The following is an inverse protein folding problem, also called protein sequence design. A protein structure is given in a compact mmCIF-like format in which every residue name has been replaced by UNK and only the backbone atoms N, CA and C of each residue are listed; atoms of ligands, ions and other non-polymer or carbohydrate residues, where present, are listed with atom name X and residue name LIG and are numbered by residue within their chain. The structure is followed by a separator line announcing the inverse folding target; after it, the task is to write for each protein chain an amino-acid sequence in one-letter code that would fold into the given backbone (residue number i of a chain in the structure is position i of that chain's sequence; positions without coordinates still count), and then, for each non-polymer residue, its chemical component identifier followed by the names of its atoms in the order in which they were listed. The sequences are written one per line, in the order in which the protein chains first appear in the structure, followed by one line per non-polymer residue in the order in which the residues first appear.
data_IF_224395995715
#
_entry.id   IF_224395995715
#
_cell.length_a   1.000
_cell.length_b   1.000
_cell.length_c   1.000
_cell.angle_alpha   90.00
_cell.angle_beta   90.00
_cell.angle_gamma   90.00
#
_symmetry.space_group_name_H-M   'P 1'
#
loop_
_entity.id
_entity.type
_entity.pdbx_description
1 polymer ?
#
# COMPACT_ATOMS: atom_id res chain seq x y z
N UNK A 1 13.23 -9.32 -9.50
CA UNK A 1 12.47 -8.31 -9.13
C UNK A 1 12.55 -7.07 -8.99
N UNK A 2 11.48 -6.08 -9.18
CA UNK A 2 12.11 -4.10 -9.16
C UNK A 2 11.50 -3.77 -8.10
N UNK A 3 12.30 -2.60 -7.62
CA UNK A 3 12.20 -2.16 -6.53
C UNK A 3 12.17 -0.79 -6.24
N UNK A 4 11.06 -0.17 -6.08
CA UNK A 4 11.18 1.67 -6.21
C UNK A 4 10.96 1.88 -4.71
N UNK A 5 11.76 2.91 -4.15
CA UNK A 5 11.38 3.64 -2.85
C UNK A 5 11.86 4.63 -2.83
N UNK A 6 10.93 5.95 -2.25
CA UNK A 6 11.96 7.39 -1.89
C UNK A 6 12.47 7.40 -0.39
N UNK A 7 12.10 5.79 0.46
CA UNK A 7 12.48 5.90 1.92
C UNK A 7 14.67 5.75 2.07
N UNK A 8 15.24 6.88 2.64
CA UNK A 8 16.51 6.86 2.81
C UNK A 8 16.99 5.49 3.86
N UNK A 9 18.16 5.36 3.60
CA UNK A 9 18.84 4.21 4.51
C UNK A 9 18.55 4.14 6.02
N UNK A 10 17.74 3.78 6.87
CA UNK A 10 17.56 1.97 6.66
C UNK A 10 16.34 2.23 6.11
N UNK A 11 16.14 1.64 5.15
CA UNK A 11 15.00 1.44 4.03
C UNK A 11 13.79 1.12 4.34
N UNK A 12 13.64 1.48 6.28
CA UNK A 12 12.35 1.42 6.89
C UNK A 12 11.86 2.52 7.50
N UNK A 13 10.68 3.15 7.67
CA UNK A 13 10.79 4.78 8.21
C UNK A 13 10.58 4.78 9.79
N UNK A 14 10.83 3.24 10.43
CA UNK A 14 10.73 2.89 11.84
C UNK A 14 12.11 3.20 12.97
N UNK A 15 13.23 3.07 11.93
CA UNK A 15 14.35 3.01 12.76
C UNK A 15 14.67 4.51 12.76
N UNK A 16 14.05 5.52 13.40
CA UNK A 16 14.82 6.90 13.87
C UNK A 16 14.93 6.73 15.52
N UNK A 17 14.96 5.19 16.01
CA UNK A 17 14.81 5.17 17.31
C UNK A 17 16.46 5.71 17.83
N UNK A 18 17.31 5.97 16.79
CA UNK A 18 18.33 7.04 16.86
C UNK A 18 18.74 8.21 17.09
N UNK A 19 17.22 8.55 16.87
CA UNK A 19 17.43 10.25 17.51
C UNK A 19 17.65 10.65 18.88
N UNK A 20 18.97 11.77 19.26
CA UNK A 20 19.41 11.65 20.59
C UNK A 20 18.64 12.75 20.99
N UNK A 21 17.48 13.72 20.39
CA UNK A 21 16.69 14.68 20.45
C UNK A 21 15.72 14.29 19.57
N UNK A 22 14.31 13.57 19.92
CA UNK A 22 13.23 13.79 19.62
C UNK A 22 11.92 12.63 20.15
N UNK A 23 11.22 13.04 19.85
CA UNK A 23 9.50 12.41 20.13
C UNK A 23 9.72 11.13 18.32
N UNK A 24 9.10 9.73 18.85
CA UNK A 24 8.83 9.15 17.36
C UNK A 24 7.94 9.49 17.52
N UNK A 25 8.31 10.11 15.46
CA UNK A 25 7.13 10.68 14.98
C UNK A 25 6.20 8.84 14.81
N UNK A 26 4.82 9.05 14.95
CA UNK A 26 3.77 8.15 14.52
C UNK A 26 3.44 8.07 13.25
N UNK A 27 3.72 6.40 12.79
CA UNK A 27 3.36 6.10 11.17
C UNK A 27 2.21 5.36 11.85
N UNK A 28 1.37 5.88 10.18
CA UNK A 28 0.52 4.84 9.71
C UNK A 28 1.10 4.19 8.98
N UNK A 29 1.05 3.35 8.35
CA UNK A 29 1.12 2.22 7.65
C UNK A 29 0.15 1.53 6.72
N UNK A 30 -0.04 1.96 5.23
CA UNK A 30 -1.04 1.05 4.46
C UNK A 30 0.07 -0.16 3.97
N UNK A 31 -0.59 -1.17 3.29
CA UNK A 31 -0.19 -2.12 2.70
C UNK A 31 -1.31 -2.34 1.88
N UNK A 32 -0.58 -2.92 0.43
CA UNK A 32 -1.67 -3.41 -0.46
C UNK A 32 -1.11 -4.47 -1.33
N UNK A 33 -0.99 -5.24 -1.73
CA UNK A 33 -1.37 -6.20 -3.05
C UNK A 33 -1.40 -6.70 -3.92
N UNK A 34 -1.20 -6.65 -5.16
CA UNK A 34 -1.78 -7.19 -6.52
C UNK A 34 -1.45 -8.49 -6.80
N UNK A 35 -2.72 -9.33 -7.33
CA UNK A 35 -2.56 -10.56 -8.03
C UNK A 35 -2.98 -11.22 -8.73
N UNK A 36 -2.60 -12.00 -9.50
CA UNK A 36 -2.85 -12.97 -10.74
C UNK A 36 -3.14 -14.11 -10.52
N UNK A 37 -4.13 -14.81 -11.12
CA UNK A 37 -4.61 -15.87 -10.85
C UNK A 37 -4.30 -16.60 -12.39
N UNK A 38 -4.09 -17.75 -12.31
CA UNK A 38 -3.82 -18.31 -13.03
C UNK A 38 -4.77 -19.39 -13.64
N UNK A 39 -5.49 -19.43 -12.85
CA UNK A 39 -6.40 -20.67 -12.27
C UNK A 39 -5.92 -21.86 -11.41
N UNK A 40 -4.91 -22.16 -11.62
CA UNK A 40 -4.24 -23.15 -10.67
C UNK A 40 -3.96 -22.77 -9.36
N UNK A 41 -3.20 -21.08 -9.17
CA UNK A 41 -2.77 -20.36 -7.97
C UNK A 41 -2.66 -18.97 -8.14
N UNK A 42 -3.42 -18.27 -7.20
CA UNK A 42 -3.29 -17.36 -6.67
C UNK A 42 -1.96 -16.75 -6.53
N UNK A 43 -0.82 -15.90 -7.23
CA UNK A 43 0.49 -15.30 -7.41
C UNK A 43 0.22 -13.93 -7.11
N UNK A 44 1.00 -13.62 -5.62
CA UNK A 44 1.19 -12.10 -5.92
C UNK A 44 2.56 -11.30 -6.40
N UNK A 45 1.98 -10.66 -7.55
CA UNK A 45 2.55 -10.18 -8.50
C UNK A 45 3.39 -8.54 -8.06
N UNK A 46 2.79 -7.62 -7.22
CA UNK A 46 3.53 -6.27 -6.99
C UNK A 46 2.67 -6.29 -5.50
N UNK A 47 3.55 -5.61 -4.59
CA UNK A 47 3.59 -5.32 -3.46
C UNK A 47 3.48 -3.98 -3.07
N UNK A 48 2.41 -2.93 -2.33
CA UNK A 48 3.37 -1.98 -2.19
C UNK A 48 3.46 -1.42 -0.41
N UNK A 49 4.16 -0.33 -0.04
CA UNK A 49 3.59 0.00 1.34
C UNK A 49 3.61 1.79 1.24
N UNK A 50 2.92 2.17 1.92
CA UNK A 50 3.06 3.78 2.12
C UNK A 50 2.69 3.94 3.75
N UNK A 51 3.78 5.28 4.01
CA UNK A 51 3.88 5.66 5.07
C UNK A 51 3.76 7.30 5.37
N UNK A 52 2.78 7.38 6.23
CA UNK A 52 2.27 8.67 6.70
C UNK A 52 2.77 8.71 8.05
N UNK A 53 3.02 10.63 8.11
CA UNK A 53 3.45 10.84 9.64
C UNK A 53 1.84 11.49 10.09
N UNK A 54 1.77 10.51 11.52
CA UNK A 54 0.40 11.16 12.14
C UNK A 54 0.67 11.82 13.18
N UNK A 55 -0.25 12.54 13.79
CA UNK A 55 -0.18 13.05 15.24
C UNK A 55 -0.93 11.93 16.37
N UNK A 56 -0.03 11.91 17.01
CA UNK A 56 -1.09 10.38 18.07
C UNK A 56 -2.36 11.29 18.40
N UNK A 57 -2.33 12.53 18.92
CA UNK A 57 -3.87 13.34 19.41
C UNK A 57 -4.50 14.49 18.96
N UNK A 58 -3.47 14.83 17.34
CA UNK A 58 -4.30 16.00 16.87
C UNK A 58 -4.64 15.71 15.19
N UNK A 59 -5.89 16.26 15.10
CA UNK A 59 -6.15 16.13 13.57
C UNK A 59 -5.14 17.15 12.90
N UNK A 60 -4.10 16.71 11.62
CA UNK A 60 -3.56 17.73 11.17
C UNK A 60 -4.59 18.27 9.54
N UNK A 61 -4.48 19.76 9.37
CA UNK A 61 -4.80 19.95 8.58
C UNK A 61 -4.12 19.89 7.44
N UNK A 62 -4.04 19.60 6.21
CA UNK A 62 -3.20 18.83 5.33
C UNK A 62 -4.03 19.09 3.64
N UNK A 63 -3.06 19.05 2.99
CA UNK A 63 -3.73 19.38 1.29
C UNK A 63 -2.28 18.75 0.81
N UNK A 64 -2.61 19.37 -0.96
CA UNK A 64 -1.46 18.87 -2.01
C UNK A 64 -0.53 18.60 -0.99
N UNK A 65 -0.07 20.29 -1.00
CA UNK A 65 1.23 20.79 -0.89
C UNK A 65 2.34 20.26 0.39
N UNK A 66 1.61 20.03 1.63
CA UNK A 66 1.66 19.56 3.20
C UNK A 66 2.11 18.46 2.97
N UNK A 67 1.36 17.41 2.49
CA UNK A 67 1.21 16.08 2.76
C UNK A 67 2.62 15.28 2.05
N UNK A 68 3.44 14.97 2.99
CA UNK A 68 4.98 14.35 2.59
C UNK A 68 4.66 12.48 3.08
N UNK A 69 4.96 12.01 2.02
CA UNK A 69 4.84 10.34 2.25
C UNK A 69 5.92 9.78 2.03
N UNK A 70 6.48 8.33 2.84
CA UNK A 70 7.36 7.71 2.17
C UNK A 70 6.53 6.42 1.45
N UNK A 71 7.08 5.41 0.72
CA UNK A 71 6.80 4.28 0.38
C UNK A 71 8.19 3.23 -0.19
N UNK A 72 7.55 1.97 -0.33
CA UNK A 72 8.61 1.18 -0.35
C UNK A 72 7.31 0.45 -1.72
N UNK A 73 7.82 0.05 -2.87
CA UNK A 73 7.05 -1.00 -3.51
C UNK A 73 7.91 -1.69 -4.96
N UNK A 74 7.13 -2.80 -4.64
CA UNK A 74 8.14 -3.97 -5.66
C UNK A 74 6.93 -4.86 -6.20
N UNK A 75 7.74 -5.09 -7.81
CA UNK A 75 6.90 -5.77 -8.20
C UNK A 75 7.78 -7.15 -9.03
N UNK A 76 7.35 -8.50 -9.35
CA UNK A 76 8.26 -9.70 -9.23
C UNK A 76 8.46 -9.34 -11.17
N UNK A 77 9.54 -9.88 -11.59
CA UNK A 77 9.55 -10.29 -12.48
C UNK A 77 9.15 -11.53 -13.43
N UNK A 78 9.46 -12.70 -12.34
CA UNK A 78 9.37 -13.71 -12.80
C UNK A 78 8.35 -14.56 -11.59
N UNK A 79 7.51 -15.43 -11.74
CA UNK A 79 7.04 -16.49 -10.88
C UNK A 79 7.55 -17.09 -9.49
N UNK A 80 8.85 -17.23 -9.99
CA UNK A 80 9.81 -17.98 -8.91
C UNK A 80 10.02 -17.05 -8.15
N UNK A 81 9.92 -15.69 -7.80
CA UNK A 81 10.46 -14.92 -7.18
C UNK A 81 8.92 -14.47 -6.31
N UNK A 82 7.75 -14.56 -6.39
CA UNK A 82 6.64 -14.49 -5.59
C UNK A 82 6.74 -14.93 -3.99
N UNK A 83 7.94 -16.40 -3.95
CA UNK A 83 7.94 -16.25 -2.18
C UNK A 83 8.94 -15.14 -1.45
N UNK A 84 9.73 -14.63 -2.47
CA UNK A 84 10.79 -13.06 -2.42
C UNK A 84 9.64 -12.01 -1.85
N UNK A 85 8.73 -12.27 -2.45
CA UNK A 85 7.95 -10.91 -2.80
C UNK A 85 7.31 -11.22 -1.24
N UNK A 86 6.63 -12.37 -0.67
CA UNK A 86 5.59 -12.99 0.45
C UNK A 86 6.79 -12.21 1.74
N UNK A 87 7.89 -12.93 1.95
CA UNK A 87 8.81 -12.58 2.85
C UNK A 87 9.08 -11.33 3.27
N UNK A 88 8.79 -10.58 1.89
CA UNK A 88 9.32 -8.94 2.48
C UNK A 88 8.45 -8.72 2.33
N UNK A 89 6.79 -8.91 2.53
CA UNK A 89 5.86 -8.10 2.72
C UNK A 89 5.27 -8.74 4.16
N UNK A 90 5.60 -10.12 4.64
CA UNK A 90 5.80 -10.50 6.46
C UNK A 90 6.71 -9.57 7.18
N UNK A 91 7.90 -9.48 6.48
CA UNK A 91 8.68 -8.48 7.27
C UNK A 91 8.21 -7.49 7.48
N UNK A 92 7.55 -6.25 6.40
CA UNK A 92 6.76 -5.27 6.37
C UNK A 92 6.09 -5.25 7.24
N UNK A 93 5.04 -6.23 7.31
CA UNK A 93 3.82 -6.35 8.21
C UNK A 93 4.31 -6.35 9.69
N UNK A 94 5.56 -7.40 9.87
CA UNK A 94 6.26 -7.44 11.57
C UNK A 94 6.64 -6.19 11.86
N UNK A 95 7.24 -5.44 11.31
CA UNK A 95 7.07 -3.80 11.59
C UNK A 95 6.38 -3.40 11.81
N UNK A 96 5.48 -2.70 11.52
CA UNK A 96 4.19 -2.22 11.05
C UNK A 96 3.10 -2.54 12.42
N UNK A 97 3.31 -4.15 12.55
CA UNK A 97 2.73 -4.28 14.05
C UNK A 97 3.32 -3.83 14.83
N UNK A 98 4.58 -3.75 15.37
CA UNK A 98 5.10 -3.52 16.48
C UNK A 98 5.54 -1.63 16.46
N UNK A 99 5.58 -0.88 15.40
CA UNK A 99 6.28 0.17 15.32
C UNK A 99 5.41 0.91 14.54
N UNK A 100 4.46 0.97 13.60
CA UNK A 100 3.58 2.05 13.44
C UNK A 100 2.00 2.20 14.57
N UNK A 101 2.08 3.45 14.62
CA UNK A 101 0.98 3.52 15.09
C UNK A 101 -0.78 3.30 14.70
N UNK A 102 -0.73 2.89 13.55
CA UNK A 102 -2.10 2.12 12.57
C UNK A 102 -1.22 1.70 11.44
N UNK A 103 -1.72 0.43 11.44
CA UNK A 103 -1.08 -0.79 9.87
C UNK A 103 -2.92 -0.73 9.38
N UNK A 104 -2.99 -0.08 8.08
CA UNK A 104 -4.20 -0.57 7.42
C UNK A 104 -4.00 -1.04 5.98
N UNK A 105 -5.03 -1.65 5.40
CA UNK A 105 -5.10 -2.30 3.96
C UNK A 105 -6.81 -2.00 3.63
N UNK A 106 -6.95 -2.64 2.44
CA UNK A 106 -8.28 -2.79 1.86
C UNK A 106 -8.61 -4.02 1.66
N UNK A 107 -9.95 -4.64 2.37
CA UNK A 107 -10.36 -6.36 2.29
C UNK A 107 -9.20 -7.19 2.57
N UNK A 108 -8.14 -6.86 3.44
CA UNK A 108 -7.13 -7.17 3.50
C UNK A 108 -6.66 -8.48 4.14
N UNK A 109 -8.03 -8.54 4.42
CA UNK A 109 -7.87 -10.87 4.82
C UNK A 109 -7.82 -11.54 3.86
N UNK A 110 -8.46 -10.79 2.19
CA UNK A 110 -7.74 -12.12 1.27
C UNK A 110 -6.79 -12.20 0.99
N UNK A 111 -5.78 -10.91 1.24
CA UNK A 111 -4.50 -10.66 0.79
C UNK A 111 -3.85 -11.94 1.85
N UNK A 112 -4.10 -12.00 3.20
CA UNK A 112 -3.18 -12.27 3.89
C UNK A 112 -3.78 -13.97 3.95
N UNK A 113 -4.89 -14.19 3.57
CA UNK A 113 -5.52 -15.42 3.22
C UNK A 113 -4.62 -15.88 1.77
N UNK A 114 -4.05 -15.64 0.78
CA UNK A 114 -3.59 -15.63 -0.21
C UNK A 114 -2.19 -15.91 -0.08
N UNK A 115 -1.52 -14.92 1.08
CA UNK A 115 -0.35 -15.50 1.17
C UNK A 115 0.12 -16.33 1.86
N UNK A 116 -0.59 -16.84 2.83
CA UNK A 116 -0.70 -17.92 3.38
C UNK A 116 -1.10 -19.50 2.86
N UNK A 117 -1.88 -19.29 2.10
CA UNK A 117 -1.73 -20.31 0.51
C UNK A 117 -0.64 -20.16 -0.10
N UNK A 118 -0.10 -19.30 -0.51
CA UNK A 118 1.52 -19.27 -1.23
C UNK A 118 2.66 -20.23 -0.46
N UNK A 119 2.37 -19.73 0.59
CA UNK A 119 3.51 -19.94 1.89
C UNK A 119 3.34 -21.65 2.19
N UNK A 120 2.31 -22.16 2.35
CA UNK A 120 1.80 -23.79 2.49
C UNK A 120 2.74 -24.37 1.06
N UNK A 121 1.89 -23.75 0.38
CA UNK A 121 2.66 -24.35 -1.40
C UNK A 121 3.87 -23.95 -1.78
N UNK A 122 4.72 -22.98 -0.83
CA UNK A 122 6.27 -22.73 -1.18
C UNK A 122 7.39 -23.35 -0.24
N UNK A 123 6.40 -23.96 0.65
CA UNK A 123 7.38 -24.48 2.03
C UNK A 123 7.99 -23.48 2.69
N UNK A 124 7.45 -22.13 3.16
CA UNK A 124 8.13 -20.87 3.56
C UNK A 124 7.35 -20.43 4.68
N UNK A 125 7.99 -19.99 5.46
CA UNK A 125 7.46 -19.59 6.97
C UNK A 125 7.16 -18.21 6.68
N UNK A 126 5.79 -17.57 7.01
CA UNK A 126 4.78 -16.27 7.26
C UNK A 126 4.92 -15.66 8.77
N UNK A 127 5.67 -15.74 9.71
CA UNK A 127 4.75 -15.64 10.86
C UNK A 127 4.40 -14.73 11.04
N UNK A 128 4.42 -13.33 10.45
CA UNK A 128 3.68 -11.81 10.81
C UNK A 128 2.77 -12.14 9.97
N UNK A 129 2.41 -12.72 8.46
CA UNK A 129 0.73 -12.69 8.13
C UNK A 129 0.49 -13.77 9.24
N UNK A 130 0.86 -14.84 9.56
CA UNK A 130 0.12 -15.51 10.82
C UNK A 130 -0.16 -15.28 11.57
N UNK A 131 0.38 -14.68 12.53
CA UNK A 131 0.27 -13.33 13.68
C UNK A 131 -0.66 -12.13 13.29
N UNK A 132 -0.61 -11.96 11.94
CA UNK A 132 -1.69 -10.57 11.84
C UNK A 132 -3.08 -10.89 11.37
N UNK A 133 -3.11 -12.25 10.61
CA UNK A 133 -4.57 -13.25 10.18
C UNK A 133 -5.48 -13.25 11.47
N UNK A 134 -4.92 -13.76 12.50
CA UNK A 134 -5.74 -14.11 13.98
C UNK A 134 -6.29 -12.92 14.39
N UNK A 135 -5.13 -11.68 13.96
CA UNK A 135 -5.61 -10.90 15.19
C UNK A 135 -6.20 -9.35 13.92
N UNK A 136 -6.35 -9.93 12.92
CA UNK A 136 -7.33 -9.04 11.69
C UNK A 136 -8.54 -9.47 12.04
N UNK A 137 -9.03 -10.80 12.12
CA UNK A 137 -9.93 -10.74 12.86
C UNK A 137 -11.41 -10.43 13.73
N UNK A 138 -10.32 -9.88 14.85
CA UNK A 138 -10.14 -8.98 16.19
C UNK A 138 -9.54 -7.35 16.30
N UNK A 139 -9.32 -7.24 14.39
CA UNK A 139 -8.94 -5.86 14.43
C UNK A 139 -9.84 -4.62 15.36
N UNK A 140 -11.04 -4.63 16.13
CA UNK A 140 -11.73 -3.45 16.45
C UNK A 140 -11.07 -3.87 17.59
N UNK A 141 -10.79 -4.32 18.38
CA UNK A 141 -10.07 -4.69 19.61
C UNK A 141 -8.39 -4.64 19.95
N UNK A 142 -8.35 -3.14 20.12
CA UNK A 142 -7.28 -2.21 20.54
C UNK A 142 -6.08 -2.91 21.44
N UNK A 143 -5.00 -3.47 21.28
CA UNK A 143 -4.04 -3.60 22.12
C UNK A 143 -3.03 -2.97 22.39
N UNK A 144 -2.50 -2.85 23.49
CA UNK A 144 -1.55 -1.84 23.88
C UNK A 144 -0.05 -2.28 23.39
N UNK A 145 0.90 -1.35 23.14
CA UNK A 145 2.01 -1.42 22.58
C UNK A 145 2.38 -2.44 21.51
N UNK A 146 1.13 -1.64 20.12
CA UNK A 146 1.14 -2.65 18.70
C UNK A 146 0.22 -1.52 18.34
N UNK A 147 0.41 -1.33 16.66
CA UNK A 147 -0.21 -0.70 15.71
C UNK A 147 -2.17 -1.06 15.97
N UNK A 148 -2.70 -0.08 15.84
CA UNK A 148 -3.95 -0.25 15.26
C UNK A 148 -4.27 -1.06 13.88
N UNK A 149 -4.90 -1.94 14.27
CA UNK A 149 -5.43 -2.85 12.78
C UNK A 149 -6.21 -1.91 12.11
N UNK A 150 -6.48 -1.58 10.76
CA UNK A 150 -7.52 -1.11 9.87
C UNK A 150 -8.15 -1.34 8.82
N UNK A 151 -9.08 -1.94 8.38
CA UNK A 151 -9.85 -2.42 7.34
C UNK A 151 -10.24 -1.32 6.20
N UNK A 152 -9.96 -0.22 5.38
CA UNK A 152 -10.77 0.76 5.22
C UNK A 152 -11.71 0.31 4.04
N UNK A 153 -11.83 -1.35 3.78
CA UNK A 153 -13.24 -2.12 3.41
C UNK A 153 -14.65 -2.15 4.67
N UNK A 154 -13.61 -2.46 5.68
CA UNK A 154 -14.81 -2.98 6.88
C UNK A 154 -15.18 -1.39 7.74
N UNK A 155 -14.29 -0.94 8.36
CA UNK A 155 -13.84 0.09 9.23
C UNK A 155 -14.57 1.82 9.15
N UNK A 156 -14.56 1.84 7.69
CA UNK A 156 -14.52 3.56 7.90
C UNK A 156 -16.17 3.70 8.02
N UNK A 157 -17.05 2.87 7.88
CA UNK A 157 -18.58 3.23 8.20
C UNK A 157 -19.37 1.96 8.50
N UNK A 158 -20.73 2.07 8.94
CA UNK A 158 -21.38 0.63 9.46
C UNK A 158 -21.50 -0.02 8.29
N UNK A 159 -21.51 0.05 6.83
CA UNK A 159 -21.74 -0.99 6.19
C UNK A 159 -20.16 -0.98 5.35
N UNK A 160 -19.78 -2.57 4.96
CA UNK A 160 -18.39 -2.89 4.04
C UNK A 160 -18.55 -2.27 2.95
N UNK A 161 -17.81 -1.44 2.40
CA UNK A 161 -17.50 -0.73 0.84
C UNK A 161 -17.64 -2.15 0.27
N UNK A 162 -18.23 -1.59 -1.31
CA UNK A 162 -17.70 -2.79 -2.40
C UNK A 162 -16.28 -2.82 -2.91
N UNK A 163 -16.03 -1.92 -2.48
CA UNK A 163 -14.62 -1.65 -3.30
C UNK A 163 -13.88 -0.30 -2.79
N UNK A 164 -12.48 0.26 -3.18
CA UNK A 164 -11.94 1.36 -2.53
C UNK A 164 -12.25 2.26 -2.88
N UNK A 165 -13.08 2.58 -4.11
CA UNK A 165 -13.58 3.94 -5.05
C UNK A 165 -14.73 4.18 -4.44
N UNK A 166 -15.31 3.24 -3.67
CA UNK A 166 -16.49 3.98 -2.81
C UNK A 166 -15.94 4.00 -1.11
N UNK A 167 -14.63 4.04 -0.73
CA UNK A 167 -13.91 4.06 0.89
C UNK A 167 -13.44 5.89 0.11
N UNK A 168 -13.17 5.67 -0.91
CA UNK A 168 -12.64 7.38 -1.36
C UNK A 168 -13.55 7.83 -1.42
N UNK A 169 -14.43 8.05 -2.28
CA UNK A 169 -15.92 9.04 -2.63
C UNK A 169 -16.08 9.25 -1.02
N UNK A 170 -16.42 8.71 -0.12
CA UNK A 170 -16.68 8.81 1.13
C UNK A 170 -15.84 9.86 2.42
N UNK A 171 -14.84 9.60 1.91
CA UNK A 171 -13.25 10.16 2.37
C UNK A 171 -13.20 11.55 1.67
N UNK A 172 -13.84 11.52 0.14
CA UNK A 172 -12.86 12.88 -0.33
C UNK A 172 -11.67 12.48 -0.54
N UNK A 173 -11.23 11.49 -1.38
CA UNK A 173 -9.98 11.19 -1.84
C UNK A 173 -10.28 11.17 -3.29
N UNK A 174 -9.14 11.53 -4.16
CA UNK A 174 -9.94 11.56 -5.36
C UNK A 174 -8.74 10.75 -6.09
N UNK A 175 -8.94 9.51 -6.80
CA UNK A 175 -7.93 8.63 -7.66
C UNK A 175 -8.31 9.07 -8.82
N UNK A 176 -7.35 9.43 -9.74
CA UNK A 176 -7.40 9.50 -10.87
C UNK A 176 -6.38 8.04 -11.29
N UNK A 177 -7.19 7.91 -12.79
CA UNK A 177 -7.19 7.08 -13.87
C UNK A 177 -5.68 6.79 -14.70
N UNK A 178 -4.77 6.37 -14.18
CA UNK A 178 -3.76 6.26 -14.82
C UNK A 178 -4.04 5.78 -16.60
N UNK A 179 -3.00 6.08 -17.57
CA UNK A 179 -3.37 5.63 -18.83
C UNK A 179 -3.95 4.27 -19.14
N UNK A 180 -4.03 3.29 -17.81
CA UNK A 180 -4.24 2.08 -18.62
C UNK A 180 -5.82 1.79 -17.43
N UNK A 181 -6.02 2.95 -16.77
CA UNK A 181 -7.35 2.83 -15.77
C UNK A 181 -7.58 2.66 -14.60
N UNK A 182 -8.63 2.19 -14.16
CA UNK A 182 -8.17 1.32 -12.14
C UNK A 182 -7.16 0.19 -12.60
N UNK A 183 -6.29 -0.24 -11.84
CA UNK A 183 -5.94 -1.63 -11.35
C UNK A 183 -7.19 -2.53 -11.19
N UNK A 184 -7.70 -3.28 -12.24
CA UNK A 184 -8.59 -4.66 -12.02
C UNK A 184 -7.57 -5.42 -12.59
N UNK A 185 -8.62 -6.64 -12.12
CA UNK A 185 -7.81 -8.01 -12.26
C UNK A 185 -7.21 -8.48 -13.62
N UNK A 186 -8.00 -7.87 -14.57
CA UNK A 186 -7.78 -8.10 -16.03
C UNK A 186 -6.61 -7.30 -16.40
N UNK A 187 -6.66 -5.72 -15.79
CA UNK A 187 -5.17 -5.20 -16.26
C UNK A 187 -4.41 -5.57 -15.81
N UNK A 188 -4.07 -6.29 -13.96
CA UNK A 188 -2.89 -6.80 -13.60
C UNK A 188 -2.28 -7.71 -14.23
N UNK A 189 -3.04 -9.05 -14.72
CA UNK A 189 -2.99 -9.92 -15.51
C UNK A 189 -1.85 -9.30 -16.74
N UNK A 190 -3.17 -8.79 -17.74
CA UNK A 190 -2.59 -8.51 -19.13
C UNK A 190 -0.51 -7.79 -18.86
N UNK A 191 -0.93 -6.73 -17.59
CA UNK A 191 0.64 -5.99 -17.57
C UNK A 191 1.50 -6.76 -16.88
N UNK A 192 0.93 -7.60 -15.71
CA UNK A 192 2.22 -9.08 -15.62
C UNK A 192 2.75 -10.00 -16.76
N UNK A 193 2.05 -10.60 -17.46
CA UNK A 193 2.37 -11.35 -18.97
C UNK A 193 3.30 -10.29 -19.64
N UNK A 194 2.93 -9.15 -19.70
CA UNK A 194 3.69 -7.99 -20.46
C UNK A 194 5.13 -8.21 -20.19
N UNK A 195 4.87 -7.78 -18.87
CA UNK A 195 6.37 -7.87 -18.03
C UNK A 195 7.34 -9.22 -17.64
N UNK A 196 6.33 -10.28 -17.44
CA UNK A 196 7.35 -11.16 -17.39
C UNK A 196 7.43 -12.47 -18.67
N UNK A 197 6.77 -12.45 -19.73
CA UNK A 197 7.14 -13.02 -20.79
C UNK A 197 8.07 -12.15 -21.81
N UNK A 198 7.34 -10.72 -22.24
CA UNK A 198 8.17 -9.89 -23.23
C UNK A 198 9.08 -9.32 -22.54
N UNK A 199 8.97 -9.08 -21.22
CA UNK A 199 10.05 -8.16 -20.57
C UNK A 199 10.13 -6.62 -20.55
N UNK A 200 8.67 -6.41 -20.76
CA UNK A 200 8.31 -4.73 -20.86
C UNK A 200 8.13 -4.44 -19.59
N UNK A 201 9.35 -3.57 -19.41
CA UNK A 201 9.45 -2.88 -18.60
C UNK A 201 8.90 -1.42 -17.96
N UNK A 202 7.81 -0.90 -18.91
CA UNK A 202 6.82 -0.25 -18.84
C UNK A 202 5.93 -0.73 -18.20
N UNK A 203 5.44 -1.70 -18.58
CA UNK A 203 4.14 -2.80 -17.85
C UNK A 203 4.58 -2.74 -16.19
N UNK A 204 5.83 -2.96 -15.88
CA UNK A 204 5.97 -3.52 -14.08
C UNK A 204 6.08 -1.96 -13.75
N UNK A 205 6.88 -0.52 -14.67
CA UNK A 205 6.81 0.59 -13.78
C UNK A 205 5.23 1.26 -13.91
N UNK A 206 4.04 0.92 -14.93
CA UNK A 206 2.24 0.70 -14.84
C UNK A 206 2.23 0.23 -13.51
N UNK A 207 2.00 -1.14 -13.27
CA UNK A 207 2.04 -1.68 -12.43
C UNK A 207 2.16 -1.08 -10.92
N UNK A 208 3.84 -0.85 -10.86
CA UNK A 208 3.96 -0.13 -9.52
C UNK A 208 3.61 1.17 -9.52
N UNK A 209 2.79 2.02 -10.18
CA UNK A 209 2.67 3.20 -10.11
C UNK A 209 0.97 2.94 -9.83
N UNK A 210 0.15 1.99 -10.21
CA UNK A 210 -1.26 1.27 -9.84
C UNK A 210 -1.34 0.74 -8.33
N UNK A 211 -0.43 0.06 -8.16
CA UNK A 211 -0.37 -0.51 -6.78
C UNK A 211 -0.31 0.93 -5.53
N UNK A 212 0.72 1.57 -5.85
CA UNK A 212 1.34 2.81 -5.23
C UNK A 212 0.02 3.90 -4.98
N UNK A 213 -0.59 4.13 -5.88
CA UNK A 213 -1.98 4.83 -5.86
C UNK A 213 -3.17 4.46 -5.08
N UNK A 214 -2.98 3.02 -4.89
CA UNK A 214 -4.20 2.07 -4.44
C UNK A 214 -3.71 2.20 -2.76
N UNK A 215 -2.63 1.76 -2.72
CA UNK A 215 -2.11 2.13 -0.92
C UNK A 215 -1.99 3.40 -0.83
N UNK A 216 -1.68 4.57 -1.27
CA UNK A 216 -1.86 5.93 -1.17
C UNK A 216 -3.14 6.59 -1.05
N UNK A 217 -3.97 5.74 -1.43
CA UNK A 217 -5.46 6.07 -1.33
C UNK A 217 -6.23 5.27 0.18
N UNK A 218 -5.35 4.07 0.56
CA UNK A 218 -6.22 3.24 1.68
C UNK A 218 -5.42 3.95 2.69
N UNK A 219 -4.15 4.65 2.30
CA UNK A 219 -3.44 5.16 3.56
C UNK A 219 -4.16 6.48 4.03
N UNK A 220 -4.52 7.46 2.98
CA UNK A 220 -5.38 8.89 3.41
C UNK A 220 -7.11 8.39 3.57
N UNK A 221 -7.45 7.39 3.96
CA UNK A 221 -8.70 7.27 3.92
C UNK A 221 -8.81 6.49 5.35
N UNK A 222 -7.49 5.70 5.89
CA UNK A 222 -7.36 5.31 7.03
C UNK A 222 -7.18 6.61 7.80
N UNK A 223 -6.33 7.37 7.05
CA UNK A 223 -5.71 8.61 8.68
C UNK A 223 -7.16 9.76 8.41
N UNK A 224 -8.14 9.54 7.53
CA UNK A 224 -9.22 10.96 7.63
C UNK A 224 -10.42 9.43 8.52
N UNK A 225 -10.51 8.84 8.57
CA UNK A 225 -11.61 7.67 9.38
C UNK A 225 -11.05 7.75 10.54
N UNK A 226 -9.86 7.94 11.15
CA UNK A 226 -9.18 7.74 12.11
C UNK A 226 -8.91 8.97 12.85
N UNK A 227 -9.51 10.27 11.72
CA UNK A 227 -9.64 11.36 12.74
C UNK A 227 -7.85 12.32 12.65
N UNK A 228 -6.69 11.40 11.72
CA UNK A 228 -5.60 11.65 11.98
C UNK A 228 -4.95 13.17 11.29
N UNK A 229 -5.77 13.10 10.10
CA UNK A 229 -5.88 14.13 8.57
C UNK A 229 -7.12 14.35 8.12
N UNK A 230 -7.09 15.67 8.16
CA UNK A 230 -8.52 16.30 7.20
C UNK A 230 -8.46 17.85 6.68
N UNK A 231 -8.58 17.50 5.46
CA UNK A 231 -8.87 18.36 4.39
C UNK A 231 -10.32 19.50 4.18
N UNK A 232 -9.62 20.28 3.26
CA UNK A 232 -11.10 21.24 3.50
C UNK A 232 -11.60 21.22 1.91
N UNK A 233 -10.75 20.67 0.97
CA UNK A 233 -11.17 20.20 -0.71
C UNK A 233 -10.81 18.70 -0.98
N UNK A 234 -11.85 18.15 -1.56
CA UNK A 234 -11.36 16.63 -2.23
C UNK A 234 -9.56 16.66 -2.27
N UNK A 235 -8.98 15.72 -1.61
CA UNK A 235 -7.89 15.28 -1.87
C UNK A 235 -7.27 14.40 -3.60
N UNK A 236 -6.39 14.74 -4.06
CA UNK A 236 -5.83 14.03 -5.09
C UNK A 236 -4.96 13.85 -5.54
N UNK A 237 -4.91 12.08 -4.94
CA UNK A 237 -3.80 11.19 -4.72
C UNK A 237 -3.01 11.54 -5.99
N UNK A 238 -3.35 11.80 -7.49
CA UNK A 238 -2.13 11.70 -8.32
C UNK A 238 -0.80 13.00 -8.26
N UNK A 239 -1.66 13.99 -8.08
CA UNK A 239 -0.43 15.03 -7.60
C UNK A 239 0.43 14.71 -6.65
N UNK A 240 -0.04 14.27 -5.69
CA UNK A 240 1.23 13.42 -4.60
C UNK A 240 1.81 12.51 -4.68
N UNK A 241 1.64 11.71 -5.89
CA UNK A 241 2.57 10.21 -6.38
C UNK A 241 3.61 11.08 -7.10
N UNK A 242 3.03 11.99 -8.19
CA UNK A 242 3.91 12.79 -8.80
C UNK A 242 4.77 13.82 -8.72
N UNK A 243 4.65 13.98 -7.22
CA UNK A 243 5.53 14.93 -6.41
C UNK A 243 6.65 13.79 -5.55
N UNK A 244 6.37 12.95 -5.09
CA UNK A 244 7.27 11.79 -4.37
C UNK A 244 7.87 10.81 -5.01
N UNK A 245 7.17 10.35 -6.60
CA UNK A 245 7.85 9.60 -7.70
C UNK A 245 8.56 10.24 -8.48
N UNK A 246 9.11 11.51 -8.64
CA UNK A 246 9.27 12.05 -9.85
C UNK A 246 10.87 11.57 -10.65
N UNK A 247 11.27 10.81 -9.84
CA UNK A 247 12.60 10.10 -10.40
C UNK A 247 13.03 8.96 -10.47
N UNK A 248 11.12 8.06 -10.18
CA UNK A 248 11.39 6.18 -9.89
C UNK A 248 10.82 5.61 -11.25
N UNK A 249 10.26 6.78 -12.08
CA UNK A 249 9.84 5.78 -13.58
C UNK A 249 10.90 6.53 -14.14
N UNK A 250 11.13 5.69 -15.18
CA UNK A 250 12.26 6.05 -16.41
C UNK A 250 11.59 5.39 -17.99
N UNK A 251 10.58 4.88 -17.74
CA UNK A 251 9.87 4.41 -19.12
C UNK A 251 8.74 5.33 -19.59
N UNK A 252 7.93 5.92 -18.28
CA UNK A 252 6.82 7.16 -18.49
C UNK A 252 7.07 8.41 -17.66
N UNK A 253 6.75 9.32 -18.23
CA UNK A 253 6.58 10.35 -17.26
C UNK A 253 5.23 10.23 -16.40
N UNK A 254 5.37 10.08 -15.07
CA UNK A 254 3.98 10.10 -14.37
C UNK A 254 3.15 11.20 -14.26
N UNK A 255 3.83 12.91 -14.45
CA UNK A 255 3.28 13.56 -13.72
C UNK A 255 2.60 14.18 -15.46
N UNK A 256 3.40 14.10 -16.54
CA UNK A 256 2.79 14.34 -18.09
C UNK A 256 1.66 13.28 -18.37
N UNK A 257 1.76 11.79 -17.30
CA UNK A 257 0.30 11.21 -17.99
C UNK A 257 -0.83 11.35 -17.58
N UNK A 258 -1.00 12.21 -16.22
CA UNK A 258 -2.11 12.80 -16.09
C UNK A 258 -2.79 14.45 -16.61
N UNK A 259 -2.47 14.96 -17.51
CA UNK A 259 -1.88 15.90 -18.22
C UNK A 259 -3.13 15.65 -19.77
N UNK A 260 -3.18 14.27 -20.01
CA UNK A 260 -3.41 13.41 -21.05
C UNK A 260 -4.85 13.24 -20.88
N UNK A 261 -5.31 12.88 -19.65
CA UNK A 261 -6.75 11.87 -18.99
C UNK A 261 -7.87 13.20 -19.03
N UNK A 262 -7.98 14.23 -19.56
CA UNK A 262 -8.80 15.45 -19.10
C UNK A 262 -9.59 15.44 -20.39
#
# INVERSE_FOLDING_TARGET
MREITNLSWPGTPYGAEQRPFGRPAQILTAVSLEWVDDGERAVPVCASAVYLRVHRTRTLPVDVDTIGFGFHAVVIERDEEAAQLAALVDRVLVQARRHAAVLAGHSFTDDLAGLHALADTVGVGVPGVTALTAEWEDRRQQQRGIACLFDTCCDVGPIPCRGLADACATHHVEIESLPIGPLTVASVRSLYESLADEGDRRSGELLLAGSLERTLAVALVAATALGKYAWADPLPVAPLLARETWDRFTTFDYAASLSGCR
#
